data_IF_531653249945
#
_entry.id   IF_531653249945
#
_cell.length_a   1.000
_cell.length_b   1.000
_cell.length_c   1.000
_cell.angle_alpha   90.00
_cell.angle_beta   90.00
_cell.angle_gamma   90.00
#
_symmetry.space_group_name_H-M   'P 1'
#
loop_
_entity.id
_entity.type
_entity.pdbx_description
1 polymer ?
#
# COMPACT_ATOMS: atom_id res chain seq x y z
N UNK A 1 -16.48 -0.76 -5.74
CA UNK A 1 -14.69 -0.36 -6.92
C UNK A 1 -14.86 1.12 -7.04
N UNK A 2 -15.77 2.13 -6.77
CA UNK A 2 -15.54 3.44 -6.58
C UNK A 2 -14.57 4.21 -5.30
N UNK A 3 -13.34 4.32 -5.82
CA UNK A 3 -12.24 4.77 -5.65
C UNK A 3 -11.22 5.67 -6.83
N UNK A 4 -10.52 6.76 -6.01
CA UNK A 4 -9.74 6.99 -6.76
C UNK A 4 -8.92 7.20 -6.27
N UNK A 5 -8.02 6.69 -5.18
CA UNK A 5 -7.18 5.94 -3.98
C UNK A 5 -7.37 5.18 -3.28
N UNK A 6 -6.66 3.72 -2.89
CA UNK A 6 -6.69 2.56 -2.18
C UNK A 6 -5.03 3.12 -1.36
N UNK A 7 -5.44 2.75 -0.21
CA UNK A 7 -4.17 3.11 0.93
C UNK A 7 -4.30 1.61 1.87
N UNK A 8 -3.35 0.92 2.11
CA UNK A 8 -3.23 -0.40 2.81
C UNK A 8 -2.60 -0.19 4.07
N UNK A 9 -2.76 0.53 5.10
CA UNK A 9 -2.21 0.03 6.61
C UNK A 9 -2.08 -1.46 6.68
N UNK A 10 0.07 -1.36 7.04
CA UNK A 10 0.54 -2.75 7.52
C UNK A 10 0.28 -2.27 8.85
N UNK A 11 -0.13 -3.45 9.92
CA UNK A 11 -0.14 -4.95 8.90
C UNK A 11 -1.28 -5.03 8.93
N UNK A 12 -1.47 -6.17 7.71
CA UNK A 12 -2.99 -6.44 7.21
C UNK A 12 -3.51 -7.49 7.47
N UNK A 13 -4.60 -7.70 7.78
CA UNK A 13 -5.33 -8.97 7.84
C UNK A 13 -5.46 -10.00 6.29
N UNK A 14 -5.83 -11.12 6.23
CA UNK A 14 -6.06 -12.22 4.88
C UNK A 14 -6.48 -11.34 3.92
N UNK A 15 -7.61 -10.14 4.32
CA UNK A 15 -9.10 -10.32 3.70
C UNK A 15 -7.80 -8.99 2.83
N UNK A 16 -6.64 -8.57 3.41
CA UNK A 16 -6.24 -7.14 2.59
C UNK A 16 -5.50 -7.84 1.42
N UNK A 17 -5.20 -8.74 1.24
CA UNK A 17 -4.21 -9.27 0.40
C UNK A 17 -5.09 -9.58 -0.89
N UNK A 18 -6.30 -9.69 -0.87
CA UNK A 18 -7.43 -10.19 -1.71
C UNK A 18 -7.92 -8.82 -2.22
N UNK A 19 -7.98 -7.72 -1.57
CA UNK A 19 -8.51 -6.56 -2.03
C UNK A 19 -7.13 -5.59 -2.58
N UNK A 20 -6.26 -6.42 -2.00
CA UNK A 20 -4.82 -5.49 -2.83
C UNK A 20 -4.70 -6.05 -4.55
N UNK A 21 -4.77 -7.25 -4.47
CA UNK A 21 -4.94 -7.63 -6.11
C UNK A 21 -5.71 -7.20 -6.68
N UNK A 22 -7.22 -6.90 -6.21
CA UNK A 22 -8.44 -6.78 -7.09
C UNK A 22 -7.48 -4.68 -7.38
N UNK A 23 -7.07 -4.33 -6.44
CA UNK A 23 -6.64 -2.62 -6.60
C UNK A 23 -5.73 -2.97 -7.62
N UNK A 24 -4.89 -3.71 -7.75
CA UNK A 24 -3.83 -3.61 -8.62
C UNK A 24 -4.16 -4.21 -9.94
N UNK A 25 -5.35 -5.25 -9.92
CA UNK A 25 -6.25 -5.69 -11.06
C UNK A 25 -6.72 -4.68 -12.34
N UNK A 26 -7.38 -3.63 -11.08
CA UNK A 26 -8.11 -2.49 -11.68
C UNK A 26 -7.22 -1.08 -11.97
N UNK A 27 -5.82 -1.42 -11.84
CA UNK A 27 -4.84 -0.35 -11.79
C UNK A 27 -5.58 1.08 -11.24
N UNK A 28 -5.65 0.88 -10.00
CA UNK A 28 -5.71 1.70 -8.88
C UNK A 28 -4.44 2.35 -8.39
N UNK A 29 -4.82 3.85 -8.00
CA UNK A 29 -3.76 3.90 -7.21
C UNK A 29 -3.67 3.97 -5.98
N UNK A 30 -2.25 3.46 -5.48
CA UNK A 30 -2.23 2.28 -4.42
C UNK A 30 -0.98 2.45 -3.09
N UNK A 31 -1.30 3.14 -2.32
CA UNK A 31 -0.67 2.94 -1.08
C UNK A 31 -0.39 2.38 -0.12
N UNK A 32 1.14 2.04 0.06
CA UNK A 32 1.10 0.84 0.92
C UNK A 32 1.88 1.35 2.03
N UNK A 33 1.56 1.40 3.39
CA UNK A 33 1.89 2.48 4.24
C UNK A 33 2.29 1.28 5.55
N UNK A 34 3.60 1.71 6.02
CA UNK A 34 4.15 0.94 7.23
C UNK A 34 4.80 1.58 8.46
N UNK A 35 4.86 1.95 9.53
CA UNK A 35 5.16 2.85 10.42
C UNK A 35 7.55 2.02 10.34
N UNK A 36 7.29 0.74 9.90
CA UNK A 36 9.53 1.00 9.83
C UNK A 36 8.92 -0.36 8.39
N UNK A 37 10.53 -0.63 8.07
CA UNK A 37 10.74 -1.10 6.70
C UNK A 37 10.63 -2.38 6.60
N UNK A 38 9.78 -3.03 7.51
CA UNK A 38 9.40 -4.53 7.63
C UNK A 38 8.54 -4.50 6.17
N UNK A 39 8.27 -3.56 5.32
CA UNK A 39 7.53 -4.31 4.41
C UNK A 39 8.49 -4.39 3.27
N UNK A 40 9.84 -4.70 3.76
CA UNK A 40 10.82 -4.80 2.52
C UNK A 40 12.05 -6.05 3.07
N UNK A 41 11.15 -6.74 4.10
CA UNK A 41 11.98 -8.64 4.15
C UNK A 41 10.79 -9.09 3.27
N UNK A 42 11.32 -9.93 1.81
CA UNK A 42 10.95 -10.47 1.31
C UNK A 42 10.23 -12.46 1.82
N UNK A 43 11.43 -12.43 3.36
CA UNK A 43 10.90 -13.95 4.13
C UNK A 43 9.56 -13.74 4.76
N UNK A 44 9.30 -12.37 5.41
CA UNK A 44 8.18 -12.34 6.37
C UNK A 44 7.10 -11.56 5.44
N UNK A 45 7.51 -10.74 4.26
CA UNK A 45 5.92 -10.06 3.01
C UNK A 45 5.46 -11.25 2.21
N UNK A 46 4.44 -10.44 1.95
CA UNK A 46 3.43 -10.63 0.12
C UNK A 46 4.44 -10.34 -0.67
N UNK A 47 4.84 -10.86 -1.89
CA UNK A 47 5.74 -10.55 -3.11
C UNK A 47 5.25 -9.22 -3.94
N UNK A 48 4.16 -9.42 -3.41
CA UNK A 48 3.06 -7.86 -4.18
C UNK A 48 2.84 -6.73 -4.14
N UNK A 49 4.31 -6.62 -2.14
CA UNK A 49 4.39 -5.57 -1.73
C UNK A 49 5.86 -5.04 -2.61
N UNK A 50 6.32 -6.08 -3.76
CA UNK A 50 7.13 -5.48 -4.48
C UNK A 50 6.96 -4.81 -5.45
N UNK A 51 5.66 -4.78 -6.05
CA UNK A 51 5.19 -4.71 -7.32
C UNK A 51 5.11 -2.57 -7.67
N UNK A 52 6.09 -2.59 -8.76
CA UNK A 52 6.41 -1.08 -9.09
C UNK A 52 5.30 -0.03 -9.04
N UNK A 53 4.05 -0.77 -8.87
CA UNK A 53 2.89 -0.29 -9.01
C UNK A 53 2.25 0.40 -8.05
N UNK A 54 3.39 0.01 -6.73
CA UNK A 54 2.65 0.39 -5.22
C UNK A 54 3.41 1.29 -5.23
N UNK A 55 2.88 2.73 -4.10
CA UNK A 55 3.82 3.58 -3.73
C UNK A 55 3.89 3.42 -2.09
N UNK A 56 4.76 2.69 -1.57
CA UNK A 56 5.33 2.71 -0.56
C UNK A 56 5.57 3.49 0.49
N UNK A 57 5.07 4.00 1.65
CA UNK A 57 5.33 4.79 2.63
C UNK A 57 5.23 4.28 3.96
N UNK A 58 7.08 4.54 4.06
CA UNK A 58 7.55 4.17 4.93
C UNK A 58 7.51 5.23 6.70
N UNK A 59 7.33 5.28 8.06
CA UNK A 59 7.31 6.39 8.71
C UNK A 59 5.73 7.01 9.10
N UNK A 60 5.87 8.22 9.43
CA UNK A 60 4.44 8.66 9.58
C UNK A 60 3.28 9.03 9.03
N UNK A 61 2.57 8.84 9.57
CA UNK A 61 1.00 8.98 9.35
C UNK A 61 0.39 10.44 8.42
N UNK A 62 1.79 11.51 8.99
CA UNK A 62 1.48 12.31 8.23
C UNK A 62 2.10 12.69 6.83
N UNK A 63 3.39 12.34 7.13
CA UNK A 63 4.18 11.58 5.72
C UNK A 63 2.88 10.80 5.00
N UNK A 64 2.16 9.86 5.05
CA UNK A 64 1.19 9.49 4.31
C UNK A 64 0.30 10.18 3.97
N UNK A 65 -0.43 11.24 4.53
CA UNK A 65 -1.30 12.03 4.28
C UNK A 65 -0.38 13.21 3.17
N UNK A 66 0.64 13.79 3.67
CA UNK A 66 1.66 14.47 2.38
C UNK A 66 1.70 13.95 1.52
N UNK A 67 1.56 12.74 1.05
CA UNK A 67 1.90 12.03 -0.14
C UNK A 67 0.86 11.70 -0.69
N UNK A 68 -0.22 11.54 -0.36
CA UNK A 68 -1.22 11.07 -1.03
C UNK A 68 -1.62 12.53 -1.62
N UNK A 69 -1.95 13.63 -0.64
CA UNK A 69 -2.33 15.24 -1.08
C UNK A 69 -1.28 15.86 -1.91
N UNK A 70 -0.34 16.09 -2.59
CA UNK A 70 0.77 15.94 -3.04
C UNK A 70 0.15 15.07 -4.26
N UNK A 71 -0.02 14.34 -4.39
CA UNK A 71 -0.01 13.55 -5.55
C UNK A 71 -1.74 13.93 -6.40
N UNK A 72 -2.19 13.91 -5.82
CA UNK A 72 -4.04 14.12 -6.15
C UNK A 72 -4.47 15.82 -7.05
#
# INVERSE_FOLDING_TARGET
MKSDVVIILLPGGKGTHVELGIAIALGKNIFLYSPNDEIDDLALTSTFYQLPELQKVIGTLDELIIRICLKS
#
